data_IF_042120130705
#
_entry.id   IF_042120130705
#
_cell.length_a   1.000
_cell.length_b   1.000
_cell.length_c   1.000
_cell.angle_alpha   90.00
_cell.angle_beta   90.00
_cell.angle_gamma   90.00
#
_symmetry.space_group_name_H-M   'P 1'
#
loop_
_entity.id
_entity.type
_entity.pdbx_description
1 polymer ?
#
# COMPACT_ATOMS: atom_id res chain seq x y z
N UNK A 1 38.86 37.17 23.86
CA UNK A 1 37.44 37.19 23.88
C UNK A 1 36.84 36.02 23.59
N UNK A 2 35.64 35.45 24.68
CA UNK A 2 34.95 34.26 24.41
C UNK A 2 33.64 34.59 23.91
N UNK A 3 33.67 33.72 22.67
CA UNK A 3 32.04 34.34 21.79
C UNK A 3 31.62 32.63 21.02
N UNK A 4 31.44 31.83 21.89
CA UNK A 4 29.86 31.05 22.30
C UNK A 4 29.01 31.79 21.19
N UNK A 5 29.00 32.19 19.75
CA UNK A 5 28.09 32.14 19.05
C UNK A 5 27.70 30.78 18.53
N UNK A 6 26.52 30.19 19.12
CA UNK A 6 25.55 30.19 18.36
C UNK A 6 25.33 29.11 17.14
N UNK A 7 25.43 27.78 17.24
CA UNK A 7 24.14 26.54 17.44
C UNK A 7 23.32 27.79 17.80
N UNK A 8 22.56 27.94 16.61
CA UNK A 8 21.11 28.36 16.07
C UNK A 8 21.04 27.93 14.22
N UNK A 9 21.55 26.63 14.06
CA UNK A 9 21.38 26.48 12.31
C UNK A 9 20.98 25.31 12.75
N UNK A 10 20.27 24.55 13.80
CA UNK A 10 19.94 23.01 13.22
C UNK A 10 18.25 22.55 14.16
N UNK A 11 17.68 23.68 14.15
CA UNK A 11 16.35 23.73 14.87
C UNK A 11 15.13 23.74 13.85
N UNK A 12 15.52 23.57 12.35
CA UNK A 12 14.17 24.16 11.52
C UNK A 12 14.50 22.90 10.67
N UNK A 13 14.57 21.50 10.93
CA UNK A 13 14.29 20.31 10.29
C UNK A 13 13.60 19.67 10.78
N UNK A 14 13.28 19.32 12.02
CA UNK A 14 11.73 18.58 12.44
C UNK A 14 10.67 19.07 11.98
N UNK A 15 10.34 19.37 10.83
CA UNK A 15 8.90 19.25 10.12
C UNK A 15 8.47 18.05 10.88
N UNK A 16 7.95 18.47 12.24
CA UNK A 16 7.05 17.73 12.79
C UNK A 16 5.39 17.21 11.43
N UNK A 17 6.11 16.26 10.71
CA UNK A 17 4.90 16.10 9.86
C UNK A 17 3.79 15.62 10.72
N UNK A 18 2.78 16.09 10.75
CA UNK A 18 1.54 15.70 11.43
C UNK A 18 1.11 14.18 11.12
N UNK A 19 1.18 13.43 11.70
CA UNK A 19 0.71 11.95 11.22
C UNK A 19 -0.82 12.05 10.65
N UNK A 20 -1.26 12.80 10.46
CA UNK A 20 -2.64 13.13 9.67
C UNK A 20 -2.28 13.65 8.32
N UNK A 21 -1.05 13.84 8.13
CA UNK A 21 -0.79 14.56 6.54
C UNK A 21 -0.27 13.20 5.69
N UNK A 22 0.36 12.45 6.29
CA UNK A 22 0.31 11.18 5.64
C UNK A 22 -0.62 10.31 4.99
N UNK A 23 -1.80 10.04 5.28
CA UNK A 23 -3.11 9.84 4.71
C UNK A 23 -2.99 10.14 3.05
N UNK A 24 -1.93 9.30 2.06
CA UNK A 24 -1.67 8.70 1.32
C UNK A 24 -2.30 7.59 0.67
N UNK A 25 -3.57 7.63 1.11
CA UNK A 25 -4.44 6.49 1.02
C UNK A 25 -5.44 7.04 -0.20
N UNK A 26 -5.96 8.74 0.14
CA UNK A 26 -7.37 8.78 -0.71
C UNK A 26 -6.73 9.50 -2.31
N UNK A 27 -5.52 9.04 -2.50
CA UNK A 27 -4.96 9.64 -3.82
C UNK A 27 -5.27 8.32 -4.78
N UNK A 28 -5.56 8.67 -6.08
CA UNK A 28 -5.91 7.55 -7.01
C UNK A 28 -4.78 6.41 -7.08
N UNK A 29 -5.37 5.37 -7.76
CA UNK A 29 -4.69 4.26 -7.96
C UNK A 29 -3.01 4.81 -8.66
N UNK A 30 -2.02 4.21 -8.31
CA UNK A 30 -0.79 4.33 -9.06
C UNK A 30 -1.34 3.17 -10.30
N UNK A 31 -0.99 3.78 -11.45
CA UNK A 31 -0.30 2.91 -12.71
C UNK A 31 -0.20 1.45 -12.75
N UNK A 32 0.50 1.51 -11.80
CA UNK A 32 1.71 -0.11 -11.30
C UNK A 32 0.06 -0.89 -11.09
N UNK A 33 -0.18 -0.06 -9.73
CA UNK A 33 -1.25 -0.67 -9.13
C UNK A 33 -2.93 -1.40 -9.80
N UNK A 34 -3.16 -0.30 -11.08
CA UNK A 34 -4.19 -0.52 -12.18
C UNK A 34 -4.01 -1.33 -12.87
N UNK A 35 -2.95 -1.29 -12.87
CA UNK A 35 -2.41 -2.57 -14.23
C UNK A 35 -2.47 -3.87 -13.50
N UNK A 36 -2.06 -4.18 -12.31
CA UNK A 36 -1.95 -5.35 -11.51
C UNK A 36 -3.16 -5.85 -11.54
N UNK A 37 -4.16 -4.26 -11.08
CA UNK A 37 -5.63 -4.80 -10.27
C UNK A 37 -6.48 -5.43 -11.64
N UNK A 38 -6.19 -5.10 -13.15
CA UNK A 38 -6.73 -5.35 -14.07
C UNK A 38 -6.72 -6.78 -14.48
N UNK A 39 -5.16 -7.11 -14.53
CA UNK A 39 -4.80 -8.64 -14.45
C UNK A 39 -5.75 -9.63 -13.58
N UNK A 40 -5.28 -8.88 -12.54
CA UNK A 40 -6.32 -9.98 -11.16
C UNK A 40 -7.53 -10.10 -11.99
N UNK A 41 -8.56 -8.79 -11.72
CA UNK A 41 -9.84 -8.57 -12.28
C UNK A 41 -10.36 -9.65 -13.63
N UNK A 42 -9.65 -9.55 -14.22
CA UNK A 42 -9.89 -10.54 -15.76
C UNK A 42 -9.65 -11.91 -15.16
N UNK A 43 -8.91 -12.32 -14.34
CA UNK A 43 -8.60 -13.77 -14.26
C UNK A 43 -9.47 -14.04 -13.17
N UNK A 44 -9.79 -13.40 -12.23
CA UNK A 44 -10.82 -13.85 -11.24
C UNK A 44 -12.11 -13.47 -11.89
N UNK A 45 -12.40 -12.83 -13.04
CA UNK A 45 -13.95 -12.24 -14.00
C UNK A 45 -14.32 -11.21 -13.11
N UNK A 46 -13.73 -11.07 -12.56
CA UNK A 46 -14.43 -9.82 -11.43
C UNK A 46 -14.76 -8.31 -11.99
N UNK A 47 -15.37 -7.11 -11.97
CA UNK A 47 -15.35 -6.39 -12.28
C UNK A 47 -14.03 -5.43 -12.01
N UNK A 48 -13.55 -4.82 -12.71
CA UNK A 48 -12.34 -3.99 -12.53
C UNK A 48 -12.95 -2.72 -12.21
N UNK A 49 -12.77 -1.58 -11.45
CA UNK A 49 -13.14 -0.02 -11.45
C UNK A 49 -11.55 0.60 -10.74
N UNK A 50 -11.57 1.46 -11.72
CA UNK A 50 -10.64 1.96 -12.07
C UNK A 50 -10.61 3.93 -11.27
N UNK A 51 -11.67 4.03 -10.62
CA UNK A 51 -11.97 5.13 -9.80
C UNK A 51 -11.39 4.73 -8.36
N UNK A 52 -10.83 3.39 -8.43
CA UNK A 52 -10.86 3.10 -6.89
C UNK A 52 -9.26 3.88 -6.27
N UNK A 53 -9.05 4.64 -4.99
CA UNK A 53 -8.06 5.17 -4.46
C UNK A 53 -6.81 4.35 -4.34
N UNK A 54 -5.55 4.38 -4.37
CA UNK A 54 -4.73 3.37 -3.87
C UNK A 54 -4.75 3.04 -2.47
N UNK A 55 -5.27 3.21 -2.08
CA UNK A 55 -5.52 2.40 -0.93
C UNK A 55 -7.04 1.11 -1.04
N UNK A 56 -7.45 1.67 -1.60
CA UNK A 56 -9.05 0.62 -2.08
C UNK A 56 -8.08 -0.34 -3.13
N UNK A 57 -7.40 0.26 -4.00
CA UNK A 57 -6.48 -0.33 -4.93
C UNK A 57 -5.96 -1.61 -4.54
N UNK A 58 -4.90 -1.62 -3.97
CA UNK A 58 -4.42 -2.54 -2.80
C UNK A 58 -5.04 -3.43 -2.27
N UNK A 59 -6.13 -3.55 -1.46
CA UNK A 59 -7.22 -4.42 -0.52
C UNK A 59 -7.69 -5.32 -1.98
N UNK A 60 -8.24 -4.68 -2.67
CA UNK A 60 -8.69 -4.80 -4.08
C UNK A 60 -7.77 -5.94 -4.93
N UNK A 61 -6.56 -5.82 -4.35
CA UNK A 61 -5.76 -6.82 -5.26
C UNK A 61 -5.52 -8.13 -4.28
N UNK A 62 -5.78 -7.61 -3.15
CA UNK A 62 -5.37 -8.62 -1.93
C UNK A 62 -6.53 -9.46 -2.32
N UNK A 63 -7.94 -9.36 -2.14
CA UNK A 63 -8.57 -9.97 -2.28
C UNK A 63 -8.66 -10.76 -3.65
N UNK A 64 -8.12 -10.16 -4.88
CA UNK A 64 -8.39 -10.96 -6.00
C UNK A 64 -6.79 -11.79 -6.24
N UNK A 65 -6.15 -11.98 -5.58
CA UNK A 65 -4.80 -12.42 -5.36
C UNK A 65 -5.40 -14.04 -4.99
N UNK A 66 -6.30 -13.57 -3.95
CA UNK A 66 -6.59 -14.83 -2.63
C UNK A 66 -7.66 -15.72 -3.62
N UNK A 67 -8.58 -14.93 -4.19
CA UNK A 67 -9.13 -15.68 -5.09
C UNK A 67 -8.57 -16.33 -6.39
N UNK A 68 -7.91 -15.71 -7.31
CA UNK A 68 -7.15 -16.42 -8.10
C UNK A 68 -6.06 -17.56 -7.81
N UNK A 69 -5.50 -17.60 -6.68
CA UNK A 69 -4.97 -18.77 -5.88
C UNK A 69 -3.19 -18.36 -5.80
N UNK A 70 -2.87 -17.00 -6.14
CA UNK A 70 -1.64 -16.47 -6.50
C UNK A 70 -0.89 -16.09 -5.37
N UNK A 71 -2.06 -16.11 -4.17
CA UNK A 71 -1.02 -15.26 -2.62
C UNK A 71 0.17 -16.53 -2.42
N UNK A 72 1.39 -16.39 -2.59
CA UNK A 72 2.03 -17.12 -2.08
C UNK A 72 1.71 -18.11 -0.31
N UNK A 73 1.90 -19.40 -0.59
CA UNK A 73 1.34 -20.43 -0.08
C UNK A 73 1.94 -20.22 1.98
N UNK A 74 2.45 -19.12 2.52
CA UNK A 74 3.01 -18.84 3.65
C UNK A 74 2.16 -18.32 4.41
N UNK A 75 1.56 -18.19 5.33
CA UNK A 75 1.50 -17.84 6.70
C UNK A 75 0.67 -18.74 7.28
N UNK A 76 0.89 -20.14 7.58
CA UNK A 76 0.89 -21.60 7.49
C UNK A 76 0.49 -21.91 8.97
N UNK A 77 -0.41 -23.39 9.61
CA UNK A 77 -0.47 -24.38 8.84
C UNK A 77 -1.41 -25.38 8.63
N UNK A 78 -0.98 -26.52 7.69
CA UNK A 78 -1.86 -27.64 7.30
C UNK A 78 -3.43 -28.17 8.38
N UNK A 79 -4.23 -28.57 7.49
CA UNK A 79 -4.47 -29.73 7.54
C UNK A 79 -6.40 -29.77 6.77
N UNK A 80 -6.04 -31.50 5.83
CA UNK A 80 -7.09 -31.45 4.85
C UNK A 80 -7.00 -31.06 3.43
N UNK A 81 -5.64 -32.01 3.04
CA UNK A 81 -6.17 -32.88 1.51
C UNK A 81 -6.46 -34.25 1.52
N UNK A 82 -7.24 -34.75 1.66
CA UNK A 82 -7.86 -36.18 1.68
C UNK A 82 -8.45 -36.61 0.40
N UNK A 83 -8.10 -37.63 -0.01
CA UNK A 83 -8.21 -38.77 -1.21
C UNK A 83 -7.51 -38.50 -2.51
#
# INVERSE_FOLDING_TARGET
MTDKQTQAMAEDSNMEKDPSTWVTGDEAMTGAQRSYLKTLSEEAKEPFDESLTKAQASVRIDELQQLTGRAPPDHRPATDRKE
#
